data_IF_892000715364
#
_entry.id   IF_892000715364
#
_cell.length_a   1.000
_cell.length_b   1.000
_cell.length_c   1.000
_cell.angle_alpha   90.00
_cell.angle_beta   90.00
_cell.angle_gamma   90.00
#
_symmetry.space_group_name_H-M   'P 1'
#
loop_
_entity.id
_entity.type
_entity.pdbx_description
1 polymer ?
#
# COMPACT_ATOMS: atom_id res chain seq x y z
N UNK A 1 17.32 20.28 -7.82
CA UNK A 1 16.48 19.87 -8.15
C UNK A 1 16.91 18.45 -7.87
N UNK A 2 16.20 18.19 -6.67
CA UNK A 2 16.55 16.44 -6.01
C UNK A 2 15.77 15.38 -6.69
N UNK A 3 16.39 14.36 -7.38
CA UNK A 3 15.53 13.37 -7.70
C UNK A 3 14.76 12.77 -6.62
N UNK A 4 13.84 12.17 -6.48
CA UNK A 4 12.60 11.47 -5.38
C UNK A 4 12.49 9.67 -6.08
N UNK A 5 12.86 8.83 -5.45
CA UNK A 5 12.55 7.58 -6.37
C UNK A 5 11.80 6.63 -4.94
N UNK A 6 10.21 6.43 -5.12
CA UNK A 6 9.39 5.56 -4.11
C UNK A 6 9.45 4.03 -5.01
N UNK A 7 9.66 3.08 -3.56
CA UNK A 7 9.66 1.84 -4.05
C UNK A 7 8.46 1.70 -3.25
N UNK A 8 7.81 0.79 -3.72
CA UNK A 8 6.86 0.12 -2.84
C UNK A 8 6.84 -1.76 -3.43
N UNK A 9 6.61 -2.19 -2.28
CA UNK A 9 6.52 -3.63 -1.58
C UNK A 9 5.32 -4.32 -1.27
N UNK A 10 5.09 -5.20 -2.34
CA UNK A 10 3.41 -5.64 -2.31
C UNK A 10 3.56 -7.05 -0.91
N UNK A 11 2.40 -7.01 -0.12
CA UNK A 11 2.12 -7.56 0.90
C UNK A 11 3.43 -7.37 2.16
N UNK A 12 4.00 -6.66 2.27
CA UNK A 12 4.96 -6.23 3.34
C UNK A 12 5.18 -6.18 3.90
N UNK A 13 4.92 -6.99 5.45
CA UNK A 13 4.82 -6.55 6.64
C UNK A 13 5.73 -5.72 7.33
N UNK A 14 5.66 -4.99 7.91
CA UNK A 14 6.49 -4.30 8.64
C UNK A 14 6.89 -4.45 9.71
N UNK A 15 6.36 -5.54 10.54
CA UNK A 15 6.42 -6.37 11.63
C UNK A 15 7.58 -7.67 11.28
N UNK A 16 7.43 -8.71 10.14
CA UNK A 16 8.16 -9.05 9.99
C UNK A 16 9.96 -8.09 9.48
N UNK A 17 9.59 -7.13 8.80
CA UNK A 17 10.99 -6.04 8.60
C UNK A 17 11.76 -6.22 10.05
N UNK A 18 10.24 -5.33 10.89
CA UNK A 18 11.44 -5.46 11.83
C UNK A 18 12.17 -6.02 12.28
N UNK A 19 11.45 -7.31 12.86
CA UNK A 19 11.95 -8.86 13.43
C UNK A 19 13.08 -8.93 12.76
N UNK A 20 13.62 -9.32 11.41
CA UNK A 20 14.58 -9.68 10.56
C UNK A 20 15.68 -8.87 10.53
N UNK A 21 15.13 -7.35 10.40
CA UNK A 21 16.13 -6.39 10.34
C UNK A 21 17.07 -6.88 11.99
N UNK A 22 16.03 -6.81 13.41
CA UNK A 22 16.73 -7.06 14.33
C UNK A 22 17.90 -8.44 14.60
N UNK A 23 17.37 -9.23 13.89
CA UNK A 23 17.80 -10.73 13.82
C UNK A 23 19.04 -10.76 12.92
N UNK A 24 19.46 -9.25 12.55
CA UNK A 24 20.70 -9.61 11.35
C UNK A 24 20.50 -9.75 9.91
N UNK A 25 19.40 -10.10 9.93
CA UNK A 25 18.82 -11.21 8.50
C UNK A 25 18.78 -9.90 7.54
N UNK A 26 18.15 -8.96 7.82
CA UNK A 26 17.72 -7.79 6.62
C UNK A 26 18.75 -6.50 7.12
N UNK A 27 20.09 -6.87 6.47
CA UNK A 27 20.69 -5.27 7.08
C UNK A 27 20.58 -4.51 6.59
N UNK A 28 20.23 -4.30 5.04
CA UNK A 28 19.55 -3.61 4.35
C UNK A 28 18.49 -2.99 4.72
N UNK A 29 17.53 -3.17 5.27
CA UNK A 29 16.24 -2.33 5.98
C UNK A 29 17.23 -2.13 7.88
N UNK A 30 17.78 -2.56 8.41
CA UNK A 30 18.23 -2.03 9.53
C UNK A 30 18.93 -0.86 9.69
N UNK A 31 19.92 -1.07 8.07
CA UNK A 31 20.40 0.60 7.84
C UNK A 31 19.68 1.65 7.32
N UNK A 32 18.74 1.41 6.84
CA UNK A 32 17.45 2.55 6.23
C UNK A 32 16.73 3.26 7.52
N UNK A 33 16.46 2.18 8.48
CA UNK A 33 16.06 2.40 9.96
C UNK A 33 17.04 3.01 10.50
N UNK A 34 17.87 3.26 11.09
CA UNK A 34 19.21 3.61 11.77
C UNK A 34 19.59 4.71 10.84
N UNK A 35 19.44 4.99 9.69
CA UNK A 35 20.11 6.14 9.25
C UNK A 35 18.67 6.83 8.24
N UNK A 36 17.65 6.73 8.54
CA UNK A 36 16.28 7.57 8.09
C UNK A 36 15.08 7.27 9.05
N UNK A 37 14.28 7.27 9.07
CA UNK A 37 12.94 7.30 9.45
C UNK A 37 12.24 6.05 9.27
N UNK A 38 11.38 5.35 10.32
CA UNK A 38 10.44 4.08 10.37
C UNK A 38 9.66 4.40 10.81
N UNK A 39 7.95 4.53 10.47
CA UNK A 39 7.25 4.48 10.32
C UNK A 39 6.06 3.42 10.73
N UNK A 40 4.91 3.14 10.98
CA UNK A 40 3.86 2.27 10.43
C UNK A 40 2.89 2.88 9.79
N UNK A 41 2.20 2.79 8.76
CA UNK A 41 1.12 3.37 8.34
C UNK A 41 -0.03 2.32 8.17
N UNK A 42 -1.35 3.17 8.35
CA UNK A 42 -2.25 2.46 8.03
C UNK A 42 -2.77 2.63 6.46
N UNK A 43 -2.89 1.13 5.73
CA UNK A 43 -3.56 1.15 4.76
C UNK A 43 -5.28 1.48 3.84
N UNK A 44 -5.04 1.94 3.07
CA UNK A 44 -6.25 2.02 2.59
C UNK A 44 -7.66 0.78 3.07
N UNK A 45 -8.51 1.31 3.24
CA UNK A 45 -9.74 -0.18 3.46
C UNK A 45 -10.43 -0.36 2.43
N UNK A 46 -10.59 -1.34 1.82
CA UNK A 46 -10.25 -2.70 2.27
C UNK A 46 -8.70 -2.79 2.08
N UNK A 47 -8.24 -3.43 2.44
CA UNK A 47 -6.40 -3.63 2.15
C UNK A 47 -5.76 -4.32 1.56
N UNK A 48 -6.34 -3.84 -0.15
CA UNK A 48 -6.46 -4.78 -1.37
C UNK A 48 -5.13 -3.82 -1.91
N UNK A 49 -4.29 -4.84 -3.09
CA UNK A 49 -3.94 -4.09 -3.98
C UNK A 49 -4.27 -2.83 -4.88
N UNK A 50 -5.35 -2.97 -5.63
CA UNK A 50 -5.62 -1.74 -6.58
C UNK A 50 -5.78 -0.33 -5.37
N UNK A 51 -7.05 -0.37 -4.33
CA UNK A 51 -6.65 0.60 -3.45
C UNK A 51 -5.53 1.60 -3.41
N UNK A 52 -5.02 0.25 -2.54
CA UNK A 52 -3.43 1.10 -1.84
C UNK A 52 -2.52 1.40 -2.91
N UNK A 53 -2.34 0.88 -3.87
CA UNK A 53 -1.54 1.48 -4.89
C UNK A 53 -1.90 2.52 -5.60
N UNK A 54 -3.26 3.03 -5.86
CA UNK A 54 -3.94 4.40 -6.32
C UNK A 54 -4.30 5.19 -5.02
N UNK A 55 -4.33 4.77 -4.22
CA UNK A 55 -4.27 5.80 -2.88
C UNK A 55 -2.53 6.49 -2.49
N UNK A 56 -1.48 5.52 -3.17
CA UNK A 56 0.09 6.05 -3.13
C UNK A 56 0.74 6.83 -3.94
N UNK A 57 -0.27 6.58 -5.18
CA UNK A 57 -0.06 7.35 -6.55
C UNK A 57 -0.79 8.61 -6.98
N UNK A 58 -1.81 8.62 -6.41
CA UNK A 58 -3.01 9.71 -6.59
C UNK A 58 -2.75 10.73 -5.19
N UNK A 59 -2.30 10.33 -3.98
CA UNK A 59 -2.01 11.03 -2.34
C UNK A 59 -3.87 11.10 -2.01
N UNK A 60 -4.50 10.36 -2.51
CA UNK A 60 -6.30 10.29 -2.17
C UNK A 60 -6.65 9.08 -1.75
N UNK A 61 -7.80 9.11 -0.87
CA UNK A 61 -8.79 8.30 -0.67
C UNK A 61 -9.24 7.47 -1.65
N UNK A 62 -9.82 5.95 -1.74
CA UNK A 62 -10.71 4.92 -2.46
C UNK A 62 -11.81 6.10 -2.37
N UNK A 63 -12.49 6.98 -2.05
CA UNK A 63 -13.95 7.76 -2.70
C UNK A 63 -13.73 9.36 -2.90
N UNK A 64 -12.49 8.92 -3.38
CA UNK A 64 -11.30 10.67 -4.04
C UNK A 64 -11.29 9.65 -5.56
N UNK A 65 -10.76 8.61 -5.41
CA UNK A 65 -10.01 8.53 -7.05
C UNK A 65 -10.78 7.16 -7.68
N UNK A 66 -11.94 6.59 -7.08
CA UNK A 66 -13.18 5.94 -7.19
C UNK A 66 -12.72 4.13 -7.19
N UNK A 67 -10.88 4.22 -7.02
CA UNK A 67 -10.58 2.79 -7.07
C UNK A 67 -10.71 2.43 -5.67
N UNK A 68 -12.03 1.21 -5.30
CA UNK A 68 -12.28 0.50 -3.93
C UNK A 68 -12.23 -0.60 -3.83
N UNK A 69 -12.24 -1.23 -5.14
CA UNK A 69 -12.06 -3.16 -5.46
C UNK A 69 -11.55 -3.61 -6.26
N UNK A 70 -11.24 -4.72 -6.23
CA UNK A 70 -10.61 -5.08 -7.92
C UNK A 70 -12.19 -5.55 -8.90
N UNK A 71 -11.58 -5.03 -10.43
CA UNK A 71 -12.60 -4.90 -10.97
C UNK A 71 -12.88 -3.00 -11.23
N UNK A 72 -14.64 -3.47 -11.04
CA UNK A 72 -15.83 -2.35 -11.25
C UNK A 72 -16.48 -2.16 -10.39
N UNK A 73 -17.06 -0.73 -9.96
CA UNK A 73 -17.96 -1.05 -9.04
C UNK A 73 -19.09 0.59 -9.88
N UNK A 74 -20.20 0.00 -10.51
CA UNK A 74 -21.05 1.20 -11.34
C UNK A 74 -21.79 1.93 -10.21
N UNK A 75 -21.82 3.18 -10.52
CA UNK A 75 -22.92 4.18 -9.92
C UNK A 75 -24.27 3.67 -9.80
N UNK A 76 -24.48 3.42 -8.33
CA UNK A 76 -26.33 3.06 -8.60
C UNK A 76 -26.70 1.39 -8.51
N UNK A 77 -25.02 0.66 -8.35
CA UNK A 77 -25.16 -0.67 -7.81
C UNK A 77 -24.96 -0.36 -6.32
N UNK A 78 -25.26 -1.70 -5.76
CA UNK A 78 -25.22 -1.86 -3.77
C UNK A 78 -23.54 -2.06 -3.63
N UNK A 79 -23.51 -1.84 -2.88
CA UNK A 79 -21.66 -1.68 -2.12
C UNK A 79 -21.52 -2.72 -1.98
N UNK A 80 -22.23 -4.13 -2.06
CA UNK A 80 -21.63 -5.56 -2.12
C UNK A 80 -21.43 -5.89 -3.50
N UNK A 81 -21.94 -5.14 -4.92
CA UNK A 81 -22.05 -5.38 -5.88
C UNK A 81 -20.68 -5.24 -6.48
N UNK A 82 -19.73 -5.92 -7.85
CA UNK A 82 -18.05 -5.79 -8.16
C UNK A 82 -18.52 -6.85 -9.28
N UNK A 83 -18.08 -6.00 -10.41
CA UNK A 83 -17.77 -6.83 -11.61
C UNK A 83 -16.18 -7.46 -11.86
N UNK A 84 -15.92 -8.22 -10.83
CA UNK A 84 -14.41 -8.43 -10.51
C UNK A 84 -13.99 -9.76 -11.46
N UNK A 85 -14.75 -10.18 -12.53
CA UNK A 85 -14.42 -10.87 -14.00
C UNK A 85 -13.39 -10.01 -14.70
N UNK A 86 -13.68 -8.51 -14.71
CA UNK A 86 -13.05 -7.71 -15.47
C UNK A 86 -11.43 -7.01 -15.11
N UNK A 87 -11.20 -7.79 -13.66
CA UNK A 87 -10.14 -7.30 -13.27
C UNK A 87 -8.37 -7.75 -13.41
#
# INVERSE_FOLDING_TARGET
>A
MKRVFVIGLDALSPKLVERFANEGVCSNFKWIMDNGGFSKALPAIPAQTPENWTTIATGSWPGTHGIAVWGRHSYGETVMEKHGDEA
#
